data_IF_562135741117
#
_entry.id   IF_562135741117
#
_cell.length_a   1.000
_cell.length_b   1.000
_cell.length_c   1.000
_cell.angle_alpha   90.00
_cell.angle_beta   90.00
_cell.angle_gamma   90.00
#
_symmetry.space_group_name_H-M   'P 1'
#
loop_
_entity.id
_entity.type
_entity.pdbx_description
1 polymer ?
#
# COMPACT_ATOMS: atom_id res chain seq x y z
N UNK A 1 1.51 23.02 -5.38
CA UNK A 1 1.74 21.81 -5.49
C UNK A 1 3.06 22.07 -6.35
N UNK A 2 4.20 20.83 -5.69
CA UNK A 2 4.98 21.48 -6.61
C UNK A 2 5.58 20.70 -7.59
N UNK A 3 6.20 21.50 -9.25
CA UNK A 3 6.06 20.85 -10.46
C UNK A 3 6.56 19.39 -10.74
N UNK A 4 7.51 18.33 -9.92
CA UNK A 4 7.86 17.50 -9.72
C UNK A 4 6.87 16.51 -8.85
N UNK A 5 5.71 16.65 -8.44
CA UNK A 5 5.28 15.57 -7.81
C UNK A 5 3.75 15.20 -8.49
N UNK A 6 4.02 14.06 -8.66
CA UNK A 6 2.41 13.68 -9.61
C UNK A 6 1.08 12.72 -8.73
N UNK A 7 0.17 13.40 -8.54
CA UNK A 7 -0.56 11.85 -7.96
C UNK A 7 -1.03 11.16 -9.21
N UNK A 8 -0.88 9.70 -8.80
CA UNK A 8 -1.28 9.15 -9.32
C UNK A 8 -2.82 8.64 -9.35
N UNK A 9 -3.47 9.31 -8.17
CA UNK A 9 -5.38 9.15 -8.18
C UNK A 9 -6.04 9.63 -9.21
N UNK A 10 -6.27 11.05 -9.70
CA UNK A 10 -6.75 11.41 -10.65
C UNK A 10 -6.62 10.30 -12.16
N UNK A 11 -5.71 10.23 -12.43
CA UNK A 11 -4.82 9.44 -13.26
C UNK A 11 -5.85 7.86 -13.72
N UNK A 12 -5.89 7.39 -12.28
CA UNK A 12 -6.04 6.04 -12.14
C UNK A 12 -8.35 6.19 -12.00
N UNK A 13 -8.69 7.07 -11.89
CA UNK A 13 -10.35 7.27 -11.50
C UNK A 13 -10.80 7.84 -12.84
N UNK A 14 -9.97 8.23 -13.85
CA UNK A 14 -10.26 9.21 -15.15
C UNK A 14 -9.60 8.62 -16.45
N UNK A 15 -9.29 7.07 -15.88
CA UNK A 15 -8.74 6.51 -16.98
C UNK A 15 -8.89 5.11 -16.90
N UNK A 16 -9.00 4.40 -15.51
CA UNK A 16 -8.79 2.62 -14.98
C UNK A 16 -9.76 2.81 -14.40
N UNK A 17 -10.53 1.42 -14.41
CA UNK A 17 -11.83 0.51 -13.82
C UNK A 17 -11.56 -0.42 -14.62
N UNK A 18 -11.49 -1.68 -13.09
CA UNK A 18 -11.59 -3.39 -13.03
C UNK A 18 -12.78 -3.49 -12.21
N UNK A 19 -13.60 -4.47 -12.60
CA UNK A 19 -15.13 -4.47 -11.75
C UNK A 19 -14.32 -5.29 -10.06
N UNK A 20 -12.74 -5.35 -10.22
CA UNK A 20 -12.44 -5.99 -8.98
C UNK A 20 -11.96 -5.07 -7.81
N UNK A 21 -12.28 -3.69 -8.33
CA UNK A 21 -12.40 -2.38 -7.58
C UNK A 21 -12.72 -2.40 -6.70
N UNK A 22 -14.60 -2.90 -6.99
CA UNK A 22 -15.78 -2.58 -6.25
C UNK A 22 -15.86 -0.66 -5.92
N UNK A 23 -15.62 -0.20 -6.96
CA UNK A 23 -16.14 1.36 -7.13
C UNK A 23 -14.71 2.38 -5.95
N UNK A 24 -13.86 1.15 -5.76
CA UNK A 24 -12.69 1.83 -4.87
C UNK A 24 -11.49 2.52 -5.73
N UNK A 25 -10.20 3.31 -5.59
CA UNK A 25 -9.48 4.07 -6.37
C UNK A 25 -8.38 3.49 -4.85
N UNK A 26 -8.67 3.17 -4.15
CA UNK A 26 -7.49 3.35 -3.05
C UNK A 26 -6.35 2.31 -3.67
N UNK A 27 -4.85 2.64 -3.05
CA UNK A 27 -4.19 1.30 -3.59
C UNK A 27 -3.88 0.43 -3.71
N UNK A 28 -4.92 -0.29 -2.51
CA UNK A 28 -5.27 -1.46 -2.06
C UNK A 28 -6.17 -2.58 -2.86
N UNK A 29 -6.73 -1.26 -4.01
CA UNK A 29 -8.58 -2.45 -4.56
C UNK A 29 -7.73 -1.71 -5.95
N UNK A 30 -6.71 -1.00 -5.91
CA UNK A 30 -6.49 -0.89 -7.56
C UNK A 30 -5.16 -1.99 -7.92
N UNK A 31 -3.94 -2.01 -7.31
CA UNK A 31 -3.18 -2.94 -7.38
C UNK A 31 -3.23 -4.14 -7.57
N UNK A 32 -4.33 -4.96 -6.88
CA UNK A 32 -4.73 -6.36 -6.94
C UNK A 32 -5.19 -6.86 -9.17
N UNK A 33 -5.93 -5.35 -8.63
CA UNK A 33 -6.41 -5.05 -9.68
C UNK A 33 -5.55 -5.08 -11.44
N UNK A 34 -4.15 -4.28 -10.77
CA UNK A 34 -3.56 -4.28 -12.15
C UNK A 34 -2.26 -5.29 -12.41
N UNK A 35 -1.86 -6.04 -11.01
CA UNK A 35 -0.89 -7.34 -10.77
C UNK A 35 -2.00 -8.16 -9.73
N UNK A 36 -2.55 -9.42 -9.92
CA UNK A 36 -3.09 -9.98 -8.83
C UNK A 36 -2.18 -10.93 -8.14
N UNK A 37 -1.10 -10.67 -8.62
CA UNK A 37 -0.16 -11.66 -7.52
C UNK A 37 0.13 -10.63 -6.83
N UNK A 38 -0.02 -9.69 -6.55
CA UNK A 38 0.31 -8.43 -5.30
C UNK A 38 -0.70 -8.26 -4.44
N UNK A 39 -0.67 -8.80 -3.23
CA UNK A 39 -1.91 -8.91 -2.57
C UNK A 39 -1.17 -8.44 -1.02
N UNK A 40 -1.84 -7.29 -0.53
CA UNK A 40 -1.95 -7.11 1.15
C UNK A 40 -1.91 -8.00 1.62
N UNK A 41 -3.01 -8.96 1.65
CA UNK A 41 -3.55 -9.96 2.29
C UNK A 41 -2.09 -11.67 2.61
N UNK A 42 -1.54 -11.44 2.03
CA UNK A 42 0.22 -12.07 2.10
C UNK A 42 0.83 -11.46 3.15
N UNK A 43 0.82 -10.29 3.73
CA UNK A 43 1.54 -9.60 4.65
C UNK A 43 0.93 -10.14 6.31
N UNK A 44 1.69 -10.49 6.83
CA UNK A 44 1.56 -10.95 8.62
C UNK A 44 1.20 -9.78 9.65
N UNK A 45 0.22 -9.52 9.95
CA UNK A 45 -0.04 -8.61 10.78
C UNK A 45 -0.82 -7.31 9.94
N UNK A 46 -0.06 -6.69 9.20
CA UNK A 46 -0.51 -5.37 9.14
C UNK A 46 -1.15 -5.33 7.64
N UNK A 47 -2.34 -5.37 7.24
CA UNK A 47 -2.82 -5.40 5.95
C UNK A 47 -3.98 -3.82 5.25
N UNK A 48 -4.21 -2.93 5.80
CA UNK A 48 -4.81 -1.87 6.00
C UNK A 48 -4.54 -1.36 7.46
N UNK A 49 -4.95 0.31 6.17
CA UNK A 49 -4.28 1.43 6.83
C UNK A 49 -4.71 1.86 8.30
N UNK A 50 -6.24 1.21 8.31
CA UNK A 50 -7.11 1.88 9.70
C UNK A 50 -6.25 0.30 10.84
N UNK A 51 -5.78 -0.89 10.24
CA UNK A 51 -4.70 -1.61 11.50
C UNK A 51 -3.63 -1.12 11.50
N UNK A 52 -2.52 -0.53 10.26
CA UNK A 52 -1.57 0.48 10.55
C UNK A 52 -1.74 1.46 11.64
N UNK A 53 -2.64 2.27 11.60
CA UNK A 53 -2.78 3.12 12.68
C UNK A 53 -2.82 2.52 13.90
N UNK A 54 -3.77 2.13 14.25
CA UNK A 54 -3.80 1.19 15.44
C UNK A 54 -2.33 0.09 15.87
N UNK A 55 -1.89 -0.43 15.10
CA UNK A 55 -0.46 -0.92 15.12
C UNK A 55 0.63 -0.45 15.70
N UNK A 56 0.83 0.91 15.22
CA UNK A 56 1.90 2.22 15.42
C UNK A 56 1.16 2.31 16.57
N UNK A 57 0.11 2.51 17.40
CA UNK A 57 0.04 2.98 18.54
C UNK A 57 -0.08 2.71 19.61
N UNK A 58 0.19 0.88 19.65
CA UNK A 58 0.62 -0.54 20.16
C UNK A 58 1.93 -0.43 19.98
N UNK A 59 2.77 -0.40 19.17
CA UNK A 59 4.60 -0.06 19.11
C UNK A 59 4.75 0.96 19.48
N UNK A 60 4.14 2.26 19.94
CA UNK A 60 4.68 3.74 20.66
C UNK A 60 4.04 3.28 22.17
N UNK A 61 3.25 2.34 22.56
CA UNK A 61 2.71 2.03 23.93
C UNK A 61 4.09 1.88 24.98
N UNK A 62 4.06 2.24 26.20
CA UNK A 62 5.08 2.37 27.35
C UNK A 62 4.73 0.87 27.77
N UNK A 63 3.86 0.20 27.47
CA UNK A 63 3.40 -0.94 28.30
C UNK A 63 3.23 -2.28 27.07
N UNK A 64 4.02 -2.14 26.01
CA UNK A 64 4.13 -3.01 25.04
C UNK A 64 5.61 -3.43 25.38
N UNK A 65 5.23 -5.17 25.27
CA UNK A 65 7.01 -5.46 25.50
C UNK A 65 8.22 -5.03 24.66
N UNK A 66 9.28 -4.96 24.88
CA UNK A 66 10.36 -5.09 23.79
C UNK A 66 9.96 -5.82 22.81
N UNK A 67 10.25 -7.50 22.75
CA UNK A 67 9.69 -8.04 21.54
C UNK A 67 8.64 -7.82 20.82
N UNK A 68 7.80 -7.60 21.60
CA UNK A 68 6.21 -7.28 20.66
C UNK A 68 6.32 -5.75 19.83
N UNK A 69 7.16 -4.70 20.16
CA UNK A 69 7.60 -3.80 19.71
C UNK A 69 8.45 -4.17 18.39
N UNK A 70 9.21 -5.44 18.39
CA UNK A 70 10.24 -5.15 17.51
C UNK A 70 9.75 -5.77 16.48
N UNK A 71 8.65 -7.03 16.56
CA UNK A 71 7.26 -7.56 15.69
C UNK A 71 6.85 -6.59 15.05
N UNK A 72 5.74 -5.92 15.92
CA UNK A 72 5.19 -4.90 15.17
C UNK A 72 5.91 -3.71 14.38
N UNK A 73 6.66 -3.21 14.67
CA UNK A 73 7.82 -2.44 13.79
C UNK A 73 7.99 -3.26 12.54
N UNK A 74 8.80 -4.42 12.48
CA UNK A 74 8.62 -5.48 11.07
C UNK A 74 7.56 -5.37 10.41
N UNK A 75 6.23 -5.70 11.12
CA UNK A 75 4.86 -5.70 10.35
C UNK A 75 4.85 -4.86 9.65
N UNK A 76 5.00 -3.25 10.29
CA UNK A 76 4.80 -2.11 9.52
C UNK A 76 5.43 -1.76 8.89
N UNK A 77 6.66 -2.28 8.91
CA UNK A 77 7.77 -2.24 7.64
C UNK A 77 7.60 -2.50 6.78
N UNK A 78 7.55 -4.18 6.47
CA UNK A 78 6.99 -4.76 4.89
C UNK A 78 5.70 -3.76 4.39
N UNK A 79 4.73 -3.45 5.59
CA UNK A 79 3.29 -3.08 5.41
C UNK A 79 3.88 -1.60 3.60
N UNK A 80 4.40 -0.43 5.02
CA UNK A 80 5.27 0.50 4.06
C UNK A 80 6.16 0.35 2.71
N UNK A 81 6.91 -0.57 2.66
CA UNK A 81 7.64 -1.13 1.83
C UNK A 81 6.76 -1.30 0.52
N UNK A 82 6.02 -2.50 0.54
CA UNK A 82 4.77 -2.70 -0.26
C UNK A 82 3.55 -1.62 -1.03
N UNK A 83 3.68 -0.26 0.14
CA UNK A 83 2.63 0.69 0.12
C UNK A 83 3.63 1.30 -0.92
N UNK A 84 4.98 1.45 -0.90
CA UNK A 84 6.06 2.12 -1.55
C UNK A 84 6.00 1.51 -2.77
N UNK A 85 6.28 0.45 -3.39
CA UNK A 85 6.20 -0.36 -4.20
C UNK A 85 4.92 -0.09 -4.99
N UNK A 86 4.22 -1.15 -4.87
CA UNK A 86 2.87 -0.14 -5.18
C UNK A 86 2.58 0.62 -6.09
N UNK A 87 2.98 1.87 -5.70
CA UNK A 87 3.18 3.30 -6.35
C UNK A 87 3.84 2.76 -7.68
N UNK A 88 5.13 2.40 -7.28
CA UNK A 88 6.04 2.57 -8.80
C UNK A 88 5.25 0.94 -9.64
N UNK A 89 4.69 0.20 -9.63
CA UNK A 89 3.78 -0.72 -10.16
C UNK A 89 2.94 -0.09 -10.92
N UNK A 90 2.09 0.78 -9.89
CA UNK A 90 1.05 1.52 -10.63
C UNK A 90 1.29 2.61 -11.72
N UNK A 91 2.53 3.31 -11.12
CA UNK A 91 2.62 4.47 -12.52
C UNK A 91 3.62 3.30 -13.45
N UNK A 92 4.58 2.30 -13.52
CA UNK A 92 4.72 1.54 -14.03
C UNK A 92 3.47 1.14 -15.26
N UNK A 93 2.64 0.98 -15.24
CA UNK A 93 1.09 0.10 -15.62
C UNK A 93 0.82 1.39 -16.24
N UNK A 94 0.71 2.66 -15.88
CA UNK A 94 -0.09 3.76 -16.21
C UNK A 94 1.10 4.10 -17.48
N UNK A 95 2.15 4.20 -17.30
CA UNK A 95 3.30 4.59 -18.58
C UNK A 95 3.81 3.86 -19.45
N UNK A 96 3.41 2.75 -19.77
CA UNK A 96 3.51 1.39 -20.14
C UNK A 96 4.84 1.06 -20.10
N UNK A 97 5.60 1.25 -19.08
CA UNK A 97 7.29 0.89 -18.61
C UNK A 97 7.17 -0.48 -18.07
N UNK A 98 7.64 -1.17 -19.03
CA UNK A 98 8.19 -2.46 -18.14
C UNK A 98 9.32 -2.81 -17.82
N UNK A 99 9.79 -3.79 -17.06
CA UNK A 99 11.49 -3.72 -16.13
C UNK A 99 12.27 -3.97 -17.13
N UNK A 100 13.53 -3.05 -17.66
CA UNK A 100 14.96 -3.71 -18.49
C UNK A 100 15.78 -4.43 -17.35
#
# INVERSE_FOLDING_TARGET
>A
IIERLVDLLPIARDHFYDPAQQGSWSIKKLLPAIDPHMDYSALEGVQDGSMAGRVFELAIDNQTEPERKAELHQQLLKYCELDTYAMVVIWRFFTGRQDQ
#
